data_IF_823468836655
#
_entry.id   IF_823468836655
#
_cell.length_a   1.000
_cell.length_b   1.000
_cell.length_c   1.000
_cell.angle_alpha   90.00
_cell.angle_beta   90.00
_cell.angle_gamma   90.00
#
_symmetry.space_group_name_H-M   'P 1'
#
loop_
_entity.id
_entity.type
_entity.pdbx_description
1 polymer ?
#
# COMPACT_ATOMS: atom_id res chain seq x y z
N UNK A 1 -16.00 -13.11 5.08
CA UNK A 1 -16.54 -12.33 3.33
C UNK A 1 -15.01 -12.80 2.44
N UNK A 2 -15.83 -12.07 1.26
CA UNK A 2 -14.78 -12.09 0.24
C UNK A 2 -14.12 -11.20 -0.06
N UNK A 3 -12.48 -11.05 0.47
CA UNK A 3 -11.84 -9.45 0.02
C UNK A 3 -11.70 -9.47 -1.16
N UNK A 4 -12.25 -7.95 -1.23
CA UNK A 4 -12.45 -6.79 -2.16
C UNK A 4 -11.23 -7.76 -3.50
N UNK A 5 -11.80 -7.41 -4.93
CA UNK A 5 -10.22 -7.78 -5.64
C UNK A 5 -9.49 -9.09 -5.52
N UNK A 6 -10.53 -10.47 -5.86
CA UNK A 6 -10.16 -11.92 -5.45
C UNK A 6 -8.83 -11.85 -6.33
N UNK A 7 -8.34 -11.46 -7.34
CA UNK A 7 -7.41 -11.38 -7.80
C UNK A 7 -6.21 -10.99 -7.96
N UNK A 8 -6.30 -10.03 -6.92
CA UNK A 8 -5.08 -8.79 -6.76
C UNK A 8 -4.15 -9.41 -6.10
N UNK A 9 -3.76 -10.95 -4.97
CA UNK A 9 -3.05 -11.61 -4.67
C UNK A 9 -2.20 -12.31 -6.26
N UNK A 10 -2.72 -12.32 -7.58
CA UNK A 10 -1.92 -13.00 -8.90
C UNK A 10 -1.73 -11.93 -9.33
N UNK A 11 -1.53 -10.64 -8.91
CA UNK A 11 -1.20 -9.58 -10.06
C UNK A 11 0.18 -9.05 -9.18
N UNK A 12 1.44 -8.83 -9.63
CA UNK A 12 2.48 -8.22 -9.49
C UNK A 12 2.55 -6.95 -9.81
N UNK A 13 3.24 -5.84 -9.01
CA UNK A 13 3.52 -4.60 -9.64
C UNK A 13 3.03 -4.01 -10.95
N UNK A 14 3.69 -4.74 -12.05
CA UNK A 14 3.32 -4.72 -13.55
C UNK A 14 2.38 -4.49 -14.28
N UNK A 15 2.22 -6.04 -13.63
CA UNK A 15 0.34 -6.13 -14.05
C UNK A 15 -0.48 -4.81 -13.09
N UNK A 16 -0.73 -4.66 -12.04
CA UNK A 16 -1.21 -3.41 -11.28
C UNK A 16 -1.12 -2.57 -12.19
N UNK A 17 0.15 -2.04 -12.82
CA UNK A 17 0.18 -0.86 -13.12
C UNK A 17 -0.08 -0.70 -14.84
N UNK A 18 -0.19 -1.63 -14.89
CA UNK A 18 -0.59 -2.16 -16.49
C UNK A 18 -2.04 -1.81 -16.64
N UNK A 19 -2.93 -2.43 -15.40
CA UNK A 19 -4.29 -2.14 -15.35
C UNK A 19 -4.52 -1.00 -14.82
N UNK A 20 -3.93 -0.06 -14.41
CA UNK A 20 -4.16 1.34 -13.82
C UNK A 20 -4.18 2.22 -14.89
N UNK A 21 -2.82 1.87 -16.05
CA UNK A 21 -2.69 2.48 -17.37
C UNK A 21 -3.77 2.36 -18.10
N UNK A 22 -4.66 0.96 -18.36
CA UNK A 22 -5.48 0.99 -19.32
C UNK A 22 -6.80 1.19 -18.81
N UNK A 23 -6.83 1.80 -17.65
CA UNK A 23 -8.35 1.89 -16.51
C UNK A 23 -9.27 1.40 -16.70
N UNK A 24 -8.55 0.11 -16.46
CA UNK A 24 -9.20 -1.41 -15.98
C UNK A 24 -9.16 -1.45 -14.71
N UNK A 25 -8.36 -0.91 -13.65
CA UNK A 25 -8.67 -0.94 -12.49
C UNK A 25 -8.52 1.08 -11.82
N UNK A 26 -9.05 0.89 -11.25
CA UNK A 26 -8.16 2.37 -10.16
C UNK A 26 -7.30 2.22 -9.35
N UNK A 27 -6.30 2.82 -9.26
CA UNK A 27 -5.64 3.47 -7.92
C UNK A 27 -6.17 3.17 -6.64
N UNK A 28 -7.01 3.58 -6.50
CA UNK A 28 -7.97 3.64 -5.32
C UNK A 28 -8.70 2.20 -5.16
N UNK A 29 -8.76 1.36 -6.03
CA UNK A 29 -9.76 -0.02 -6.25
C UNK A 29 -8.39 -0.66 -5.60
N UNK A 30 -7.37 -0.65 -6.26
CA UNK A 30 -6.06 -1.54 -6.29
C UNK A 30 -5.70 -1.10 -4.27
N UNK A 31 -6.04 0.08 -3.98
CA UNK A 31 -5.66 0.64 -2.55
C UNK A 31 -6.45 -0.31 -1.85
N UNK A 32 -7.92 0.30 -1.88
CA UNK A 32 -8.75 -0.50 -1.03
C UNK A 32 -8.28 -1.78 -0.72
N UNK A 33 -8.19 -2.56 -2.21
CA UNK A 33 -8.03 -4.31 -2.07
C UNK A 33 -6.69 -4.44 -1.26
N UNK A 34 -5.97 -3.74 -1.12
CA UNK A 34 -4.53 -4.14 -0.45
C UNK A 34 -4.77 -3.58 1.10
N UNK A 35 -5.55 -2.63 1.41
CA UNK A 35 -5.96 -2.49 3.04
C UNK A 35 -6.57 -3.53 3.46
N UNK A 36 -7.84 -3.89 2.78
CA UNK A 36 -8.76 -5.50 3.34
C UNK A 36 -7.66 -6.37 3.42
N UNK A 37 -6.63 -6.70 2.47
CA UNK A 37 -5.74 -7.28 2.61
C UNK A 37 -4.66 -7.57 4.23
N UNK A 38 -4.37 -6.31 4.26
CA UNK A 38 -3.78 -5.75 5.44
C UNK A 38 -5.23 -5.70 6.97
N UNK A 39 -5.72 -5.86 6.86
CA UNK A 39 -6.76 -5.75 7.91
C UNK A 39 -7.31 -7.34 8.23
N UNK A 40 -6.93 -7.89 7.31
CA UNK A 40 -7.28 -9.76 7.18
C UNK A 40 -6.11 -10.26 7.71
N UNK A 41 -4.95 -9.65 7.16
CA UNK A 41 -3.59 -10.77 7.85
C UNK A 41 -2.56 -10.23 8.77
N UNK A 42 -2.73 -9.09 8.80
CA UNK A 42 -1.56 -8.37 10.13
C UNK A 42 -1.83 -8.80 11.25
N UNK A 43 -3.00 -8.97 11.84
CA UNK A 43 -3.12 -9.54 12.38
C UNK A 43 -2.42 -11.06 13.19
N UNK A 44 -2.03 -11.26 12.76
CA UNK A 44 -1.47 -12.69 12.99
C UNK A 44 0.20 -12.74 12.49
N UNK A 45 0.35 -11.68 11.18
CA UNK A 45 1.69 -11.37 11.16
C UNK A 45 2.80 -10.13 11.43
N UNK A 46 1.70 -9.43 11.86
CA UNK A 46 2.59 -8.24 13.03
C UNK A 46 3.66 -7.61 11.80
N UNK A 47 3.09 -7.48 11.02
CA UNK A 47 4.30 -6.53 9.65
C UNK A 47 4.05 -5.43 8.80
N UNK A 48 3.10 -4.49 9.56
CA UNK A 48 2.57 -3.47 9.26
C UNK A 48 2.74 -2.73 10.84
N UNK A 49 3.72 -2.19 10.83
CA UNK A 49 4.24 -1.44 12.44
C UNK A 49 3.54 0.32 12.74
N UNK A 50 3.34 0.98 11.23
CA UNK A 50 2.88 2.45 11.30
C UNK A 50 2.03 2.06 10.44
N UNK A 51 0.43 1.98 10.61
CA UNK A 51 -0.50 2.43 9.13
C UNK A 51 -0.37 3.90 8.70
N UNK A 52 -0.28 4.06 7.83
CA UNK A 52 -0.43 5.03 6.86
C UNK A 52 -1.43 4.90 5.75
N UNK A 53 -2.45 4.80 6.17
CA UNK A 53 -3.94 4.33 5.40
C UNK A 53 -4.37 5.50 4.99
N UNK A 54 -4.36 6.11 5.88
CA UNK A 54 -5.10 7.80 6.05
C UNK A 54 -4.04 8.56 4.61
N UNK A 55 -3.12 8.61 5.35
CA UNK A 55 -2.12 9.40 3.79
C UNK A 55 -1.80 8.97 2.51
N UNK A 56 -2.69 7.16 2.62
CA UNK A 56 -2.56 6.86 1.21
C UNK A 56 -3.66 7.31 0.49
N UNK A 57 -4.87 7.34 1.23
CA UNK A 57 -6.37 7.79 0.60
C UNK A 57 -6.29 8.93 0.51
N UNK A 58 -5.47 10.17 0.97
CA UNK A 58 -5.21 11.48 0.55
C UNK A 58 -4.30 12.00 -0.71
N UNK A 59 -3.31 10.67 -0.94
CA UNK A 59 -2.46 10.87 -1.97
C UNK A 59 -3.59 10.07 -3.60
N UNK A 60 -3.87 8.78 -3.39
CA UNK A 60 -4.18 8.22 -4.44
C UNK A 60 -5.13 8.65 -5.42
N UNK A 61 -5.63 10.25 -5.16
CA UNK A 61 -6.30 11.26 -6.22
C UNK A 61 -5.35 11.80 -7.13
N UNK A 62 -4.26 12.35 -6.45
CA UNK A 62 -2.94 13.44 -7.12
C UNK A 62 -1.75 12.45 -6.97
N UNK A 63 -1.67 11.38 -8.10
CA UNK A 63 -0.21 10.79 -7.90
C UNK A 63 0.52 11.49 -9.43
N UNK A 64 2.11 10.97 -9.13
CA UNK A 64 2.83 11.94 -10.36
C UNK A 64 2.54 10.75 -11.18
N UNK A 65 2.93 11.05 -12.84
CA UNK A 65 3.41 9.85 -13.95
C UNK A 65 4.44 9.28 -13.60
N UNK A 66 4.30 7.38 -14.16
CA UNK A 66 5.66 6.96 -13.72
C UNK A 66 5.21 5.66 -14.23
N UNK A 67 5.67 4.68 -14.41
CA UNK A 67 5.94 3.21 -14.82
C UNK A 67 5.12 2.48 -13.83
N UNK A 68 4.84 2.73 -12.69
CA UNK A 68 4.07 2.10 -11.30
C UNK A 68 3.10 3.60 -10.51
N UNK A 69 2.54 3.98 -11.39
CA UNK A 69 1.58 5.10 -11.28
C UNK A 69 0.71 4.21 -10.64
N UNK A 70 -0.06 4.38 -9.18
CA UNK A 70 -1.26 3.29 -8.48
C UNK A 70 -1.01 2.75 -8.36
N UNK A 71 0.29 2.01 -8.20
CA UNK A 71 0.54 0.56 -7.39
C UNK A 71 1.14 1.00 -6.44
N UNK A 72 0.17 0.22 -5.20
CA UNK A 72 0.12 0.31 -3.52
C UNK A 72 1.71 -0.31 -3.08
N UNK A 73 2.05 0.35 -2.28
CA UNK A 73 3.49 -0.68 -2.06
C UNK A 73 3.26 -0.23 -0.13
N UNK A 74 4.44 -0.68 0.59
CA UNK A 74 4.97 -0.80 1.87
C UNK A 74 6.31 -0.44 1.64
N UNK A 75 6.52 0.62 2.95
CA UNK A 75 7.79 1.34 3.15
C UNK A 75 8.47 0.93 4.21
N UNK A 76 9.36 0.28 4.44
CA UNK A 76 10.52 -0.24 5.76
C UNK A 76 10.32 0.67 6.83
N UNK A 77 10.24 0.25 7.66
CA UNK A 77 10.58 1.10 8.87
C UNK A 77 12.08 1.10 9.41
N UNK A 78 13.06 1.26 8.31
CA UNK A 78 14.52 1.05 8.87
C UNK A 78 15.24 1.68 7.48
N UNK A 79 15.47 2.75 7.90
CA UNK A 79 16.47 3.62 6.65
C UNK A 79 16.07 4.07 6.44
N UNK A 80 14.97 3.89 5.65
CA UNK A 80 14.10 4.45 4.20
C UNK A 80 13.04 5.38 5.22
N UNK A 81 13.34 7.00 4.89
CA UNK A 81 12.10 7.49 5.60
C UNK A 81 11.26 8.43 4.67
N UNK A 82 9.85 8.57 5.26
CA UNK A 82 9.26 9.36 4.79
C UNK A 82 8.53 10.55 5.12
N UNK A 83 8.77 11.64 5.02
CA UNK A 83 8.62 12.82 5.62
C UNK A 83 7.20 13.32 6.16
N UNK A 84 7.14 13.68 7.33
CA UNK A 84 6.40 13.40 8.40
C UNK A 84 5.28 12.36 8.50
N UNK A 85 6.15 10.95 9.00
CA UNK A 85 5.74 9.66 9.43
C UNK A 85 7.01 9.09 10.20
N UNK A 86 6.58 8.76 11.29
CA UNK A 86 7.63 7.78 12.52
C UNK A 86 8.49 6.89 11.68
N UNK A 87 9.67 7.22 12.69
CA UNK A 87 11.06 6.41 12.09
C UNK A 87 11.54 5.92 13.54
N UNK A 88 11.20 4.48 13.73
CA UNK A 88 11.51 3.63 14.86
C UNK A 88 12.95 3.08 14.42
N UNK A 89 13.35 2.80 13.32
CA UNK A 89 13.79 1.45 13.31
C UNK A 89 14.10 0.14 13.62
N UNK A 90 13.24 -0.35 14.14
CA UNK A 90 12.82 -1.64 15.31
C UNK A 90 13.33 -1.28 16.64
N UNK A 91 13.14 -0.05 16.83
CA UNK A 91 14.27 0.06 18.26
C UNK A 91 12.64 0.70 19.09
N UNK A 92 12.80 0.29 20.47
CA UNK A 92 11.96 0.71 21.48
C UNK A 92 12.14 2.05 22.05
N UNK A 93 13.59 3.16 21.94
CA UNK A 93 13.93 3.91 22.29
C UNK A 93 13.84 4.62 21.08
N UNK A 94 13.20 4.82 19.93
CA UNK A 94 12.90 5.70 18.90
C UNK A 94 11.25 5.45 18.82
N UNK A 95 10.64 4.95 19.62
CA UNK A 95 9.13 4.20 19.20
C UNK A 95 8.78 5.90 19.98
#
# INVERSE_FOLDING_TARGET
>A
MALPLPEYDQLDATGMAELVQKGELSSAELLDASLARVDARNPSLNAVVHDLRERARTKVGDLPDGPLKGVPFMLKDLKQHLAGTPVSGGCKLLK
#
